data_IF_209175131373
#
_entry.id   IF_209175131373
#
_cell.length_a   1.000
_cell.length_b   1.000
_cell.length_c   1.000
_cell.angle_alpha   90.00
_cell.angle_beta   90.00
_cell.angle_gamma   90.00
#
_symmetry.space_group_name_H-M   'P 1'
#
loop_
_entity.id
_entity.type
_entity.pdbx_description
1 polymer ?
#
# COMPACT_ATOMS: atom_id res chain seq x y z
N UNK A 1 -54.34 -72.19 19.56
CA UNK A 1 -54.63 -71.01 20.17
C UNK A 1 -55.34 -70.38 19.03
N UNK A 2 -56.61 -70.31 18.32
CA UNK A 2 -57.18 -69.06 17.77
C UNK A 2 -57.92 -68.13 18.89
N UNK A 3 -58.13 -67.25 18.89
CA UNK A 3 -59.33 -66.17 18.73
C UNK A 3 -59.02 -65.07 17.96
N UNK A 4 -60.24 -64.23 17.66
CA UNK A 4 -60.50 -63.33 16.74
C UNK A 4 -61.04 -61.87 16.92
N UNK A 5 -60.79 -60.80 16.50
CA UNK A 5 -61.48 -59.75 16.53
C UNK A 5 -61.67 -58.95 15.39
N UNK A 6 -62.53 -58.72 14.46
CA UNK A 6 -62.70 -57.62 13.16
C UNK A 6 -63.04 -56.04 14.07
N UNK A 7 -62.78 -54.85 13.47
CA UNK A 7 -63.66 -53.91 13.67
C UNK A 7 -62.88 -52.73 12.56
N UNK A 8 -63.63 -52.43 11.69
CA UNK A 8 -63.55 -51.74 10.17
C UNK A 8 -64.27 -49.97 10.91
N UNK A 9 -63.88 -48.89 10.71
CA UNK A 9 -64.18 -47.64 10.18
C UNK A 9 -64.81 -46.97 11.26
N UNK A 10 -64.70 -45.71 11.23
CA UNK A 10 -65.11 -44.34 10.84
C UNK A 10 -64.41 -43.00 11.49
N UNK A 11 -64.04 -42.46 9.86
CA UNK A 11 -64.15 -40.49 9.91
C UNK A 11 -63.45 -40.01 10.95
N UNK A 12 -62.42 -39.76 9.79
CA UNK A 12 -61.25 -38.33 9.89
C UNK A 12 -61.91 -36.94 9.16
N UNK A 13 -62.37 -35.81 9.77
CA UNK A 13 -62.92 -34.82 8.36
C UNK A 13 -62.10 -34.42 7.85
N UNK A 14 -62.67 -33.77 6.56
CA UNK A 14 -62.11 -33.27 5.45
C UNK A 14 -61.43 -31.85 5.86
N UNK A 15 -60.12 -31.69 4.88
CA UNK A 15 -59.90 -29.96 4.06
C UNK A 15 -60.35 -28.59 5.04
N UNK A 16 -59.31 -27.93 5.62
CA UNK A 16 -59.43 -26.64 5.79
C UNK A 16 -57.65 -26.15 4.98
N UNK A 17 -58.46 -25.72 3.47
CA UNK A 17 -57.39 -24.84 2.41
C UNK A 17 -56.92 -23.72 3.10
N UNK A 18 -55.52 -23.65 2.50
CA UNK A 18 -54.53 -22.67 2.91
C UNK A 18 -54.88 -21.48 1.90
N UNK A 19 -55.23 -19.82 2.45
CA UNK A 19 -55.27 -19.26 1.50
C UNK A 19 -53.95 -18.81 0.61
N UNK A 20 -54.05 -18.41 -0.45
CA UNK A 20 -53.43 -18.19 -1.65
C UNK A 20 -52.33 -17.27 -1.01
N UNK A 21 -50.80 -17.53 -1.68
CA UNK A 21 -49.70 -16.57 -0.50
C UNK A 21 -49.95 -15.63 -1.75
N UNK A 22 -49.79 -14.32 -1.01
CA UNK A 22 -49.34 -13.06 -1.14
C UNK A 22 -48.32 -13.06 -1.75
N UNK A 23 -48.56 -12.70 -3.39
CA UNK A 23 -47.61 -11.67 -3.89
C UNK A 23 -46.44 -10.62 -3.26
N UNK A 24 -45.50 -10.86 -2.88
CA UNK A 24 -44.84 -10.21 -2.24
C UNK A 24 -44.25 -9.71 -3.94
N UNK A 25 -44.30 -7.75 -3.65
CA UNK A 25 -43.75 -7.18 -4.69
C UNK A 25 -41.77 -6.98 -4.54
N UNK A 26 -41.44 -8.03 -5.36
CA UNK A 26 -40.25 -8.17 -5.71
C UNK A 26 -39.62 -6.68 -5.62
N UNK A 27 -38.72 -6.82 -4.49
CA UNK A 27 -38.12 -5.69 -4.20
C UNK A 27 -36.78 -5.27 -5.27
N UNK A 28 -37.04 -4.32 -6.27
CA UNK A 28 -36.38 -3.91 -7.34
C UNK A 28 -35.01 -3.72 -6.37
N UNK A 29 -34.26 -4.20 -6.70
CA UNK A 29 -32.94 -4.45 -6.14
C UNK A 29 -31.66 -2.82 -6.64
N UNK A 30 -32.16 -2.59 -5.49
CA UNK A 30 -31.37 -0.67 -5.70
C UNK A 30 -29.42 -1.24 -5.68
N UNK A 31 -29.23 -1.78 -7.17
CA UNK A 31 -27.60 -1.55 -7.33
C UNK A 31 -26.71 -0.30 -6.89
N UNK A 32 -26.85 -0.85 -5.51
CA UNK A 32 -25.71 -0.56 -5.09
C UNK A 32 -24.32 -0.41 -5.55
N UNK A 33 -23.65 -0.01 -6.23
CA UNK A 33 -22.36 0.00 -6.86
C UNK A 33 -21.29 -0.36 -5.85
N UNK A 34 -21.41 -1.02 -5.69
CA UNK A 34 -20.48 -1.67 -4.55
C UNK A 34 -18.81 -2.15 -5.81
N UNK A 35 -17.63 -1.54 -4.03
CA UNK A 35 -16.55 -1.96 -4.70
C UNK A 35 -15.97 -3.50 -4.30
N UNK A 36 -16.67 -3.34 -3.18
CA UNK A 36 -16.61 -4.98 -2.30
C UNK A 36 -16.16 -6.29 -3.09
N UNK A 37 -14.81 -6.62 -2.87
CA UNK A 37 -14.56 -7.70 -3.86
C UNK A 37 -14.92 -8.40 -5.01
N UNK A 38 -14.69 -7.18 -5.95
CA UNK A 38 -15.05 -7.53 -7.59
C UNK A 38 -14.50 -8.61 -7.92
N UNK A 39 -14.97 -9.48 -9.13
CA UNK A 39 -14.57 -10.54 -10.00
C UNK A 39 -12.93 -9.86 -10.43
N UNK A 40 -12.42 -10.53 -10.36
CA UNK A 40 -11.08 -10.57 -11.44
C UNK A 40 -11.68 -10.71 -12.49
N UNK A 41 -10.72 -10.00 -13.91
CA UNK A 41 -11.17 -10.30 -14.95
C UNK A 41 -10.67 -11.43 -15.30
N UNK A 42 -10.91 -12.35 -16.33
CA UNK A 42 -10.01 -13.81 -17.25
C UNK A 42 -8.59 -13.58 -16.97
N UNK A 43 -7.69 -12.31 -17.59
CA UNK A 43 -6.66 -12.05 -17.32
C UNK A 43 -5.91 -12.28 -16.45
N UNK A 44 -6.51 -12.50 -15.04
CA UNK A 44 -5.93 -12.01 -13.96
C UNK A 44 -5.70 -13.46 -12.93
N UNK A 45 -5.25 -13.76 -12.98
CA UNK A 45 -5.44 -15.19 -11.71
C UNK A 45 -5.30 -15.12 -10.17
N UNK A 46 -6.27 -14.94 -9.80
CA UNK A 46 -6.56 -15.16 -8.08
C UNK A 46 -5.83 -15.97 -7.36
N UNK A 47 -4.40 -15.05 -6.24
CA UNK A 47 -3.64 -15.79 -6.04
C UNK A 47 -3.82 -16.79 -5.17
N UNK A 48 -5.44 -16.67 -4.48
CA UNK A 48 -6.02 -17.94 -3.31
C UNK A 48 -6.79 -19.27 -3.85
N UNK A 49 -6.76 -19.03 -5.66
CA UNK A 49 -7.26 -20.28 -6.75
C UNK A 49 -6.39 -21.07 -6.73
N UNK A 50 -6.76 -22.33 -6.94
CA UNK A 50 -6.21 -23.86 -6.94
C UNK A 50 -4.51 -23.08 -8.19
N UNK A 51 -5.01 -22.42 -9.40
CA UNK A 51 -3.51 -22.45 -9.55
C UNK A 51 -2.89 -20.96 -9.57
N UNK A 52 -3.22 -20.61 -8.92
CA UNK A 52 -2.48 -18.74 -8.01
C UNK A 52 -1.69 -19.45 -6.82
N UNK A 53 -2.58 -20.54 -6.12
CA UNK A 53 -1.31 -21.40 -5.69
C UNK A 53 -0.48 -22.16 -5.84
N UNK A 54 -0.62 -22.63 -7.35
CA UNK A 54 0.63 -23.53 -8.03
C UNK A 54 1.44 -22.82 -8.78
N UNK A 55 1.28 -21.36 -8.78
CA UNK A 55 2.05 -20.44 -9.82
C UNK A 55 2.80 -19.99 -8.43
N UNK A 56 2.38 -19.52 -6.92
CA UNK A 56 3.37 -19.70 -5.98
C UNK A 56 4.01 -20.70 -5.93
N UNK A 57 3.69 -21.85 -6.06
CA UNK A 57 4.38 -22.89 -5.46
C UNK A 57 6.24 -23.51 -6.46
N UNK A 58 5.49 -23.27 -7.90
CA UNK A 58 6.15 -23.00 -8.92
C UNK A 58 7.10 -22.38 -8.63
N UNK A 59 6.91 -20.91 -8.52
CA UNK A 59 7.76 -19.59 -8.41
C UNK A 59 9.24 -19.38 -6.94
N UNK A 60 8.55 -20.05 -5.77
CA UNK A 60 9.15 -20.10 -4.63
C UNK A 60 10.10 -21.73 -4.88
N UNK A 61 9.84 -22.29 -5.47
CA UNK A 61 10.43 -23.96 -5.42
C UNK A 61 11.60 -23.96 -6.91
N UNK A 62 11.45 -22.69 -7.48
CA UNK A 62 12.33 -22.55 -8.66
C UNK A 62 14.13 -22.59 -8.08
N UNK A 63 15.30 -22.71 -8.97
CA UNK A 63 16.42 -22.60 -8.41
C UNK A 63 16.97 -21.11 -8.25
N UNK A 64 16.01 -20.00 -8.87
CA UNK A 64 16.63 -18.64 -8.38
C UNK A 64 15.92 -18.25 -7.25
N UNK A 65 14.74 -19.28 -7.06
CA UNK A 65 12.90 -18.68 -5.80
C UNK A 65 12.98 -17.49 -6.22
N UNK A 66 11.73 -17.02 -6.77
CA UNK A 66 11.45 -15.67 -7.10
C UNK A 66 10.46 -14.96 -6.11
N UNK A 67 10.40 -15.20 -5.11
CA UNK A 67 9.36 -15.70 -4.24
C UNK A 67 10.26 -14.82 -3.00
N UNK A 68 11.54 -14.60 -2.82
CA UNK A 68 12.16 -13.76 -1.66
C UNK A 68 11.43 -12.74 -1.20
N UNK A 69 10.93 -11.59 -2.04
CA UNK A 69 10.40 -10.51 -1.58
C UNK A 69 9.08 -10.54 -1.14
N UNK A 70 8.04 -11.51 -1.09
CA UNK A 70 6.79 -11.98 -0.79
C UNK A 70 7.25 -12.15 0.91
N UNK A 71 7.20 -12.85 1.27
CA UNK A 71 7.71 -12.56 2.71
C UNK A 71 7.81 -11.54 3.48
N UNK A 72 8.26 -10.52 3.47
CA UNK A 72 8.17 -9.12 4.31
C UNK A 72 7.38 -8.42 3.37
N UNK A 73 7.28 -8.66 2.48
CA UNK A 73 5.82 -7.67 1.63
C UNK A 73 4.68 -8.41 2.83
N UNK A 74 4.05 -9.66 2.44
CA UNK A 74 2.97 -10.32 3.24
C UNK A 74 2.98 -10.30 4.78
N UNK A 75 4.35 -9.93 5.51
CA UNK A 75 4.14 -9.45 6.72
C UNK A 75 3.45 -7.80 6.85
N UNK A 76 4.11 -6.98 5.72
CA UNK A 76 3.27 -5.44 6.42
C UNK A 76 2.27 -5.45 5.05
N UNK A 77 1.31 -6.30 4.62
CA UNK A 77 0.53 -6.17 4.00
C UNK A 77 -0.76 -5.70 4.61
N UNK A 78 -1.30 -3.98 3.98
CA UNK A 78 -2.07 -3.04 4.64
C UNK A 78 -3.01 -2.81 3.58
N UNK A 79 -4.34 -2.67 3.92
CA UNK A 79 -5.34 -2.02 2.94
C UNK A 79 -5.06 -0.62 2.85
N UNK A 80 -5.30 0.22 2.10
CA UNK A 80 -5.08 1.51 1.68
C UNK A 80 -6.57 1.90 2.44
N UNK A 81 -5.85 3.25 3.17
CA UNK A 81 -7.19 3.43 4.14
C UNK A 81 -8.05 4.56 3.40
N UNK A 82 -7.86 5.14 2.47
CA UNK A 82 -8.66 5.52 1.86
C UNK A 82 -8.24 5.47 -0.16
N UNK A 83 -9.79 5.86 -0.25
CA UNK A 83 -9.87 5.42 -2.08
C UNK A 83 -8.66 5.85 -3.03
N UNK A 84 -8.10 6.97 -2.63
CA UNK A 84 -6.84 7.39 -3.24
C UNK A 84 -5.70 7.32 -2.65
N UNK A 85 -5.38 6.57 -1.41
CA UNK A 85 -4.48 6.42 -1.11
C UNK A 85 -3.26 5.04 -1.60
N UNK A 86 -3.44 4.36 -2.50
CA UNK A 86 -2.96 3.12 -2.93
C UNK A 86 -1.48 3.72 -3.15
N UNK A 87 -1.58 4.73 -3.42
CA UNK A 87 0.36 5.17 -3.33
C UNK A 87 1.10 5.27 -2.05
N UNK A 88 0.36 5.81 -1.15
CA UNK A 88 0.77 6.00 0.52
C UNK A 88 0.82 4.90 0.68
N UNK A 89 -0.09 3.79 0.50
CA UNK A 89 -0.14 2.58 1.74
C UNK A 89 0.78 2.06 0.72
N UNK A 90 0.60 1.53 -0.27
CA UNK A 90 2.10 0.96 -1.36
C UNK A 90 3.30 1.48 -0.57
N UNK A 91 3.65 2.75 -0.40
CA UNK A 91 5.11 3.44 -0.03
C UNK A 91 5.51 2.73 1.48
N UNK A 92 4.23 2.74 2.64
CA UNK A 92 4.38 2.66 3.67
C UNK A 92 4.59 1.05 4.01
N UNK A 93 3.95 0.15 2.97
CA UNK A 93 4.24 -1.07 2.99
C UNK A 93 5.69 -1.63 2.61
N UNK A 94 5.97 -1.06 1.05
CA UNK A 94 7.41 -0.84 1.06
C UNK A 94 8.32 -0.77 1.95
N UNK A 95 8.27 0.60 2.51
CA UNK A 95 9.28 1.13 3.83
C UNK A 95 9.50 -0.05 4.73
N UNK A 96 8.24 -0.41 5.08
CA UNK A 96 8.57 -1.33 6.62
C UNK A 96 9.15 -2.82 6.01
N UNK A 97 8.58 -3.40 4.94
CA UNK A 97 9.13 -4.27 4.19
C UNK A 97 10.66 -4.18 4.16
N UNK A 98 11.47 -3.04 3.65
CA UNK A 98 12.80 -3.34 3.69
C UNK A 98 13.07 -2.53 5.24
N UNK A 99 12.63 -2.43 5.83
CA UNK A 99 12.76 -2.75 7.85
C UNK A 99 13.82 -0.71 7.84
N UNK A 100 13.12 0.10 7.51
CA UNK A 100 13.54 1.88 7.13
C UNK A 100 13.08 1.82 8.43
N UNK A 101 13.19 2.41 9.35
CA UNK A 101 12.87 3.44 10.69
C UNK A 101 12.37 4.48 10.10
N UNK A 102 11.58 5.11 10.49
CA UNK A 102 11.24 6.51 10.32
C UNK A 102 11.73 7.48 10.58
N UNK A 103 12.30 7.30 11.40
CA UNK A 103 12.82 8.08 12.79
C UNK A 103 12.34 9.13 13.69
N UNK A 104 10.74 8.98 13.75
CA UNK A 104 10.11 9.54 14.06
C UNK A 104 9.09 8.93 14.92
N UNK A 105 8.31 9.49 15.66
CA UNK A 105 7.40 8.93 16.22
C UNK A 105 6.01 8.50 15.46
N UNK A 106 5.30 7.40 15.29
CA UNK A 106 3.64 6.77 14.76
C UNK A 106 2.34 7.41 15.71
N UNK A 107 2.84 6.46 17.08
CA UNK A 107 1.51 6.28 17.77
C UNK A 107 2.49 5.94 19.39
N UNK A 108 2.31 6.97 20.45
CA UNK A 108 2.65 7.15 21.36
C UNK A 108 4.19 6.88 21.83
N UNK A 109 5.07 5.74 21.90
CA UNK A 109 6.72 5.62 21.76
C UNK A 109 6.79 4.53 20.16
N UNK A 110 5.96 4.41 19.93
CA UNK A 110 5.74 3.02 18.82
C UNK A 110 6.31 4.04 17.40
N UNK A 111 7.55 3.54 16.75
CA UNK A 111 7.77 3.94 15.13
C UNK A 111 6.96 2.92 14.24
N UNK A 112 6.37 3.44 13.14
CA UNK A 112 6.03 2.32 12.21
C UNK A 112 5.75 3.16 10.77
N UNK A 113 5.87 2.75 9.71
CA UNK A 113 5.06 3.24 8.63
C UNK A 113 3.93 3.26 8.94
N UNK A 114 2.95 4.19 8.58
CA UNK A 114 1.72 4.21 8.03
C UNK A 114 1.36 5.71 7.09
N UNK A 115 0.65 5.20 6.30
CA UNK A 115 0.12 6.62 5.27
C UNK A 115 0.12 7.76 6.42
N UNK A 116 0.04 7.98 7.21
CA UNK A 116 -0.40 9.45 8.03
C UNK A 116 1.30 9.90 8.04
N UNK A 117 1.78 9.23 7.71
CA UNK A 117 3.51 9.98 8.08
C UNK A 117 3.94 10.50 6.97
N UNK A 118 2.95 10.88 5.77
CA UNK A 118 4.05 11.47 4.59
C UNK A 118 3.60 12.78 4.40
N UNK A 119 3.02 13.77 5.19
CA UNK A 119 2.79 15.06 5.32
C UNK A 119 4.13 15.98 5.27
N UNK A 120 4.98 15.17 4.62
CA UNK A 120 6.33 16.19 4.27
C UNK A 120 6.11 17.15 3.40
N UNK A 121 5.95 16.77 2.01
CA UNK A 121 5.87 17.77 1.04
C UNK A 121 4.24 17.12 -0.33
N UNK A 122 3.71 16.40 0.25
CA UNK A 122 2.18 16.31 -0.24
C UNK A 122 1.38 16.15 0.88
N UNK A 123 0.57 17.34 0.61
CA UNK A 123 -0.73 17.32 1.71
C UNK A 123 -1.46 16.18 1.67
N UNK A 124 -2.15 15.80 2.48
CA UNK A 124 -2.73 14.31 2.70
C UNK A 124 -3.84 14.45 2.15
N UNK A 125 -4.81 15.90 2.41
CA UNK A 125 -6.02 16.43 1.98
C UNK A 125 -6.23 16.47 0.57
N UNK A 126 -4.86 16.71 -0.10
CA UNK A 126 -5.26 16.63 -1.64
C UNK A 126 -4.65 15.26 -1.91
N UNK A 127 -3.85 14.68 -1.16
CA UNK A 127 -3.40 13.18 -1.72
C UNK A 127 -5.06 11.99 -1.75
N UNK A 128 -5.57 12.76 -0.53
CA UNK A 128 -6.79 11.61 -0.34
C UNK A 128 -7.88 12.18 -1.33
N UNK A 129 -8.22 12.90 -1.83
CA UNK A 129 -9.11 13.71 -3.13
C UNK A 129 -8.75 12.88 -4.64
N UNK A 130 -6.92 13.59 -4.78
CA UNK A 130 -6.71 13.48 -5.87
C UNK A 130 -5.84 11.90 -6.39
N UNK A 131 -5.31 10.92 -4.64
CA UNK A 131 -4.13 10.03 -5.34
C UNK A 131 -2.45 11.01 -5.18
N UNK A 132 -1.60 10.38 -5.47
CA UNK A 132 -0.02 10.81 -5.87
C UNK A 132 -0.02 10.71 -7.36
N UNK A 133 1.16 11.19 -7.84
CA UNK A 133 1.45 10.92 -8.69
C UNK A 133 3.34 10.26 -8.78
N UNK A 134 3.40 9.49 -9.95
CA UNK A 134 4.80 8.70 -9.87
C UNK A 134 5.95 9.67 -9.45
N UNK A 135 5.96 10.69 -10.08
CA UNK A 135 6.99 12.00 -9.58
C UNK A 135 6.96 12.11 -7.55
N UNK A 136 5.43 12.21 -7.29
CA UNK A 136 5.60 12.48 -5.93
C UNK A 136 5.54 11.21 -4.74
N UNK A 137 5.29 9.71 -5.46
CA UNK A 137 5.80 8.76 -5.05
C UNK A 137 7.48 8.92 -4.87
N UNK A 138 8.14 9.19 -6.03
CA UNK A 138 9.35 9.29 -5.76
C UNK A 138 9.80 10.36 -4.98
N UNK A 139 9.11 10.90 -4.90
CA UNK A 139 9.70 12.14 -3.94
C UNK A 139 9.84 11.97 -2.29
N UNK A 140 8.08 11.31 -2.49
CA UNK A 140 8.05 11.15 -0.90
C UNK A 140 9.31 9.63 -0.27
N UNK A 141 9.45 8.64 -1.16
CA UNK A 141 10.16 7.35 -1.17
C UNK A 141 11.91 8.10 -0.81
N UNK A 142 12.51 9.01 -1.67
CA UNK A 142 13.46 9.83 -1.63
C UNK A 142 13.73 10.42 0.31
N UNK A 143 12.12 11.34 0.40
CA UNK A 143 12.07 11.85 1.93
C UNK A 143 12.33 10.98 2.87
N UNK A 144 12.08 9.46 3.17
CA UNK A 144 12.42 8.88 3.93
C UNK A 144 13.46 7.99 3.98
N UNK A 145 14.29 7.66 3.30
CA UNK A 145 15.72 7.90 3.06
C UNK A 145 16.22 5.93 2.21
N UNK A 146 15.35 5.71 1.57
CA UNK A 146 15.18 4.89 0.19
C UNK A 146 15.93 5.41 -0.77
N UNK A 147 16.51 4.45 -1.33
CA UNK A 147 17.19 4.83 -2.43
C UNK A 147 16.34 4.01 -3.84
N UNK A 148 16.08 4.77 -4.81
CA UNK A 148 15.02 4.63 -6.14
C UNK A 148 15.63 4.69 -7.02
N UNK A 149 15.36 3.67 -7.86
CA UNK A 149 15.70 3.38 -9.54
C UNK A 149 14.66 3.50 -10.17
N UNK A 150 14.28 4.69 -11.33
CA UNK A 150 12.90 4.57 -11.59
C UNK A 150 12.70 4.70 -13.44
N UNK A 151 11.85 4.00 -13.77
CA UNK A 151 11.51 3.87 -15.35
C UNK A 151 9.81 4.67 -15.46
N UNK A 152 10.60 5.34 -16.83
CA UNK A 152 8.79 5.88 -16.97
C UNK A 152 8.75 4.74 -18.38
N UNK A 153 7.80 4.18 -18.69
CA UNK A 153 7.31 3.04 -19.94
C UNK A 153 7.09 4.00 -21.20
N UNK A 154 8.05 4.43 -21.47
CA UNK A 154 8.69 5.16 -22.65
C UNK A 154 9.07 4.33 -23.76
N UNK A 155 9.37 4.83 -25.20
CA UNK A 155 10.14 3.96 -26.08
C UNK A 155 11.47 3.36 -25.80
N UNK A 156 11.97 3.93 -24.62
CA UNK A 156 13.47 3.70 -24.74
C UNK A 156 13.40 2.40 -23.42
N UNK A 157 11.95 1.94 -22.71
CA UNK A 157 12.46 1.17 -21.63
C UNK A 157 11.27 0.15 -22.54
N UNK A 158 11.76 -1.35 -22.58
CA UNK A 158 11.66 -2.33 -23.05
C UNK A 158 10.66 -3.48 -22.18
N UNK A 159 10.29 -4.68 -22.55
CA UNK A 159 9.30 -5.25 -21.97
C UNK A 159 10.64 -6.41 -21.24
N UNK A 160 11.95 -6.52 -22.14
CA UNK A 160 12.83 -7.50 -21.74
C UNK A 160 13.34 -6.41 -20.42
N UNK A 161 13.90 -5.51 -20.74
CA UNK A 161 14.88 -4.54 -19.29
C UNK A 161 13.42 -4.88 -18.35
N UNK A 162 12.08 -4.56 -18.47
CA UNK A 162 11.22 -4.73 -17.21
C UNK A 162 11.19 -6.35 -16.52
N UNK A 163 11.40 -7.16 -17.66
CA UNK A 163 11.93 -8.60 -16.94
C UNK A 163 13.01 -8.91 -15.98
N UNK A 164 13.70 -8.24 -16.53
CA UNK A 164 15.69 -8.44 -15.89
C UNK A 164 15.15 -7.53 -14.64
N UNK A 165 14.44 -6.79 -14.10
CA UNK A 165 14.56 -5.83 -13.18
C UNK A 165 13.58 -6.64 -12.50
N UNK A 166 12.20 -7.30 -12.87
CA UNK A 166 11.43 -7.95 -11.83
C UNK A 166 12.24 -9.30 -11.23
N UNK A 167 12.76 -10.02 -12.50
CA UNK A 167 13.59 -11.25 -12.09
C UNK A 167 14.53 -10.77 -10.94
N UNK A 168 15.27 -9.69 -11.00
CA UNK A 168 16.58 -9.60 -10.10
C UNK A 168 16.00 -8.85 -8.96
N UNK A 169 14.71 -7.83 -8.54
CA UNK A 169 14.20 -7.50 -7.57
C UNK A 169 13.76 -8.95 -6.88
N UNK A 170 12.63 -9.67 -7.21
CA UNK A 170 12.20 -11.03 -7.06
C UNK A 170 13.09 -12.05 -6.38
N UNK A 171 14.13 -12.07 -6.51
CA UNK A 171 15.02 -13.11 -6.50
C UNK A 171 16.29 -12.75 -5.23
N UNK A 172 15.58 -11.63 -4.47
CA UNK A 172 16.16 -10.81 -3.47
C UNK A 172 15.01 -10.22 -2.55
N UNK A 173 15.39 -9.97 -0.74
CA UNK A 173 14.63 -9.76 -0.33
C UNK A 173 15.23 -8.07 0.03
N UNK A 174 16.24 -7.08 -0.52
CA UNK A 174 16.38 -5.98 -0.50
C UNK A 174 16.05 -5.03 -1.32
N UNK A 175 15.39 -5.36 -2.57
CA UNK A 175 14.94 -4.66 -3.29
C UNK A 175 13.48 -4.98 -3.30
N UNK A 176 12.67 -3.96 -3.91
CA UNK A 176 10.92 -3.94 -4.42
C UNK A 176 10.67 -2.79 -5.44
N UNK A 177 10.32 -3.79 -6.60
CA UNK A 177 9.50 -3.52 -7.33
C UNK A 177 8.45 -2.90 -7.53
N UNK A 178 7.91 -1.39 -7.35
CA UNK A 178 6.58 -0.95 -7.40
C UNK A 178 6.31 -0.40 -8.62
N UNK A 179 4.98 -0.96 -9.27
CA UNK A 179 4.21 -0.55 -10.69
C UNK A 179 3.36 0.41 -9.82
N UNK A 180 3.47 1.93 -11.00
CA UNK A 180 2.12 2.64 -11.14
C UNK A 180 1.71 2.22 -12.35
N UNK A 181 -0.16 1.52 -12.28
CA UNK A 181 -0.19 1.17 -13.98
C UNK A 181 -1.66 1.65 -14.25
N UNK A 182 -2.32 1.43 -15.30
CA UNK A 182 -3.83 1.73 -15.25
C UNK A 182 -4.14 0.31 -15.30
N UNK A 183 -5.40 0.25 -14.33
CA UNK A 183 -6.13 -1.05 -14.24
C UNK A 183 -7.36 -1.30 -15.17
N UNK A 184 -7.05 -0.68 -16.40
CA UNK A 184 -7.60 -0.37 -17.95
C UNK A 184 -7.46 -1.48 -18.49
N UNK A 185 -6.36 -1.58 -18.84
CA UNK A 185 -5.38 -2.54 -19.51
C UNK A 185 -5.88 -3.88 -18.83
N UNK A 186 -6.11 -4.14 -17.41
CA UNK A 186 -6.28 -5.20 -16.83
C UNK A 186 -7.55 -5.96 -17.04
N UNK A 187 -8.30 -4.72 -17.39
CA UNK A 187 -9.80 -5.27 -17.62
C UNK A 187 -10.78 -4.64 -16.27
N UNK A 188 -9.11 -3.94 -14.97
CA UNK A 188 -10.29 -3.88 -13.34
C UNK A 188 -11.34 -2.53 -13.89
N UNK A 189 -11.88 -2.43 -12.41
CA UNK A 189 -12.17 -0.98 -12.75
C UNK A 189 -11.40 -0.24 -11.84
N UNK A 190 -12.03 1.12 -12.52
CA UNK A 190 -10.36 1.95 -12.21
C UNK A 190 -9.84 2.34 -13.02
N UNK A 191 -8.27 3.00 -12.67
CA UNK A 191 -7.38 4.10 -13.60
C UNK A 191 -6.31 3.07 -12.80
N UNK A 192 -5.50 4.50 -12.78
CA UNK A 192 -4.23 4.97 -11.97
C UNK A 192 -4.48 4.07 -10.67
N UNK A 193 -3.16 3.36 -10.33
CA UNK A 193 -3.15 2.61 -9.43
C UNK A 193 -1.50 2.33 -8.91
N UNK A 194 -1.15 2.26 -7.86
CA UNK A 194 0.21 1.59 -7.08
C UNK A 194 0.04 0.18 -6.31
N UNK A 195 0.80 -0.70 -6.27
CA UNK A 195 1.07 -1.83 -5.83
C UNK A 195 2.15 -2.29 -6.27
N UNK A 196 3.03 -3.14 -4.82
CA UNK A 196 4.29 -3.61 -5.49
C UNK A 196 3.98 -5.08 -6.00
N UNK A 197 5.09 -5.59 -6.64
CA UNK A 197 5.33 -6.86 -7.44
C UNK A 197 6.00 -7.68 -5.83
N UNK A 198 4.99 -8.89 -5.58
CA UNK A 198 5.70 -9.90 -4.47
C UNK A 198 6.43 -11.04 -5.14
N UNK A 199 6.07 -11.09 -6.33
CA UNK A 199 6.77 -12.43 -7.19
C UNK A 199 7.33 -12.88 -8.41
N UNK A 200 7.75 -13.27 -9.17
CA UNK A 200 7.68 -13.64 -10.17
C UNK A 200 7.68 -15.17 -10.51
N UNK A 201 6.74 -15.68 -11.62
CA UNK A 201 6.70 -17.25 -11.93
C UNK A 201 7.53 -17.04 -13.60
N UNK A 202 8.56 -17.78 -13.27
CA UNK A 202 9.36 -17.54 -14.58
C UNK A 202 8.88 -17.93 -16.15
N UNK A 203 8.22 -19.92 -16.03
CA UNK A 203 7.93 -20.34 -17.12
C UNK A 203 6.67 -19.54 -17.66
N UNK A 204 5.47 -18.95 -16.65
CA UNK A 204 4.00 -18.68 -17.26
C UNK A 204 4.59 -16.99 -17.70
N UNK A 205 5.87 -16.17 -17.69
CA UNK A 205 5.99 -14.99 -17.82
C UNK A 205 5.03 -14.24 -16.83
N UNK A 206 4.73 -14.51 -15.17
CA UNK A 206 3.39 -13.42 -14.44
C UNK A 206 4.09 -13.28 -13.42
N UNK A 207 3.49 -12.11 -13.21
CA UNK A 207 4.25 -11.54 -11.81
C UNK A 207 2.98 -11.27 -10.90
N UNK A 208 2.83 -11.47 -9.46
CA UNK A 208 2.03 -11.26 -8.17
C UNK A 208 2.19 -9.96 -7.95
N UNK A 209 0.51 -9.18 -8.21
CA UNK A 209 0.38 -8.02 -7.65
C UNK A 209 -0.26 -8.13 -6.09
N UNK A 210 0.56 -7.22 -5.23
CA UNK A 210 -0.24 -7.16 -3.86
C UNK A 210 -0.54 -6.40 -3.41
N UNK A 211 -2.07 -6.51 -4.09
CA UNK A 211 -2.66 -4.75 -4.67
C UNK A 211 -3.49 -4.41 -3.37
N UNK A 212 -2.99 -3.49 -2.98
CA UNK A 212 -3.11 -2.66 -1.84
C UNK A 212 -4.94 -2.01 -1.29
N UNK A 213 -5.72 -2.07 -2.18
CA UNK A 213 -7.23 -1.75 -2.68
C UNK A 213 -7.69 -3.45 -2.17
N UNK A 214 -7.58 -4.19 -1.14
CA UNK A 214 -7.64 -5.74 -0.73
C UNK A 214 -9.15 -4.91 -0.68
N UNK A 215 -10.04 -4.50 -0.46
CA UNK A 215 -11.68 -4.45 -0.11
C UNK A 215 -12.00 -4.90 -2.11
N UNK A 216 -11.30 -4.67 -2.66
CA UNK A 216 -11.69 -4.28 -4.48
C UNK A 216 -11.11 -5.89 -5.03
N UNK A 217 -10.01 -6.45 -4.56
CA UNK A 217 -9.40 -6.85 -5.26
C UNK A 217 -8.17 -7.93 -4.50
N UNK A 218 -8.30 -9.26 -4.62
CA UNK A 218 -7.20 -10.17 -3.52
C UNK A 218 -5.57 -9.98 -4.87
N UNK A 219 -4.51 -9.99 -4.04
CA UNK A 219 -3.67 -10.64 -4.66
C UNK A 219 -3.65 -11.14 -5.89
N UNK A 220 -3.03 -11.12 -7.10
CA UNK A 220 -3.59 -11.67 -8.42
C UNK A 220 -2.36 -11.86 -8.91
N UNK A 221 -1.68 -12.97 -9.81
CA UNK A 221 -1.02 -12.85 -10.92
C UNK A 221 -1.54 -12.02 -12.26
N UNK A 222 -0.80 -11.93 -13.26
CA UNK A 222 -0.72 -11.19 -14.44
C UNK A 222 0.35 -11.25 -15.27
N UNK A 223 0.08 -11.71 -16.56
CA UNK A 223 1.09 -11.82 -17.62
C UNK A 223 1.89 -10.48 -17.43
N UNK A 224 3.59 -10.92 -17.32
CA UNK A 224 4.75 -9.58 -17.68
C UNK A 224 4.20 -8.72 -18.55
N UNK A 225 3.98 -9.13 -19.48
CA UNK A 225 3.33 -8.50 -20.60
C UNK A 225 2.43 -7.34 -20.66
N UNK A 226 1.39 -7.88 -20.02
CA UNK A 226 0.07 -7.06 -20.05
C UNK A 226 0.40 -6.27 -19.02
N UNK A 227 1.40 -6.48 -17.69
CA UNK A 227 1.63 -5.39 -16.46
C UNK A 227 2.55 -4.02 -17.00
N UNK A 228 3.28 -4.60 -18.28
CA UNK A 228 4.19 -3.73 -19.25
C UNK A 228 3.46 -2.64 -19.95
N UNK A 229 2.27 -3.44 -20.77
CA UNK A 229 1.19 -2.20 -21.43
C UNK A 229 0.43 -1.63 -20.54
N UNK A 230 0.19 -2.27 -19.59
CA UNK A 230 -0.64 -1.28 -18.02
C UNK A 230 0.31 0.45 -17.98
N UNK A 231 1.64 -0.06 -18.09
CA UNK A 231 2.16 1.16 -17.67
C UNK A 231 2.33 1.99 -18.53
N UNK A 232 2.59 1.77 -20.07
CA UNK A 232 2.46 2.50 -21.09
C UNK A 232 1.59 4.22 -21.46
N UNK A 233 0.25 3.39 -20.82
CA UNK A 233 -0.61 4.14 -20.99
C UNK A 233 -0.42 5.54 -19.77
N UNK A 234 -0.85 6.93 -20.44
CA UNK A 234 -0.59 8.25 -20.16
C UNK A 234 -1.18 8.39 -18.71
N UNK A 235 -0.90 9.28 -18.03
CA UNK A 235 -1.24 9.76 -16.39
C UNK A 235 -1.65 10.68 -17.19
N UNK A 236 -3.55 11.65 -17.07
CA UNK A 236 -3.55 13.00 -17.40
C UNK A 236 -2.78 13.50 -16.23
N UNK A 237 -2.40 13.16 -15.14
CA UNK A 237 -2.00 14.08 -14.15
C UNK A 237 -0.87 15.18 -14.51
N UNK A 238 0.05 13.89 -15.06
CA UNK A 238 1.54 14.73 -15.66
C UNK A 238 1.72 14.97 -16.94
N UNK A 239 0.78 14.32 -17.89
CA UNK A 239 0.87 13.81 -18.95
C UNK A 239 2.09 13.06 -19.64
N UNK A 240 2.69 12.13 -18.89
CA UNK A 240 3.69 11.54 -19.01
C UNK A 240 3.07 9.95 -18.96
N UNK A 241 3.96 8.96 -19.72
CA UNK A 241 3.45 7.48 -19.59
C UNK A 241 3.58 7.18 -17.92
N UNK A 242 3.32 6.00 -17.47
CA UNK A 242 3.23 5.57 -16.19
C UNK A 242 4.96 5.05 -15.58
N UNK A 243 4.93 4.16 -14.93
CA UNK A 243 6.07 3.27 -15.25
C UNK A 243 5.99 2.15 -13.59
N UNK A 244 7.09 2.29 -13.12
CA UNK A 244 7.58 1.52 -12.21
C UNK A 244 8.74 2.24 -11.25
N UNK A 245 9.28 2.04 -10.12
CA UNK A 245 10.05 2.32 -9.43
C UNK A 245 10.71 1.01 -8.39
N UNK A 246 12.24 0.93 -8.41
CA UNK A 246 12.86 0.08 -7.38
C UNK A 246 13.18 0.85 -6.04
N UNK A 247 12.88 0.12 -5.18
CA UNK A 247 12.92 0.77 -4.14
C UNK A 247 14.00 0.13 -2.95
N UNK A 248 15.18 0.66 -2.54
CA UNK A 248 15.82 -0.19 -1.90
C UNK A 248 16.29 0.48 -0.53
N UNK A 249 16.84 -0.21 0.18
CA UNK A 249 17.87 0.13 1.45
C UNK A 249 18.23 1.29 1.21
N UNK A 250 19.07 2.27 1.99
CA UNK A 250 20.02 2.95 1.32
C UNK A 250 21.24 3.19 2.37
N UNK A 251 21.91 3.14 2.20
CA UNK A 251 23.44 2.90 3.25
C UNK A 251 23.49 4.24 4.57
N UNK A 252 22.82 4.18 5.58
CA UNK A 252 22.38 4.84 6.33
C UNK A 252 22.03 6.25 6.06
N UNK A 253 21.26 6.91 5.82
CA UNK A 253 21.03 8.35 5.85
C UNK A 253 21.02 8.26 7.95
N UNK A 254 21.83 8.39 8.49
CA UNK A 254 21.90 8.62 9.99
C UNK A 254 21.53 10.06 10.06
N UNK A 255 20.46 10.72 10.52
CA UNK A 255 20.34 11.73 10.74
C UNK A 255 21.01 12.00 11.63
N UNK A 256 22.18 12.75 11.51
CA UNK A 256 23.27 12.69 12.78
C UNK A 256 22.71 13.90 14.01
N UNK A 257 22.58 13.37 14.63
CA UNK A 257 22.22 14.25 15.76
C UNK A 257 22.84 15.43 16.64
N UNK A 258 23.66 15.94 15.70
CA UNK A 258 24.73 16.71 15.71
C UNK A 258 23.97 17.87 15.78
N UNK A 259 23.00 18.97 15.09
CA UNK A 259 22.41 19.84 15.02
C UNK A 259 21.60 20.63 16.02
N UNK A 260 21.04 20.04 17.11
CA UNK A 260 20.44 20.42 17.81
C UNK A 260 21.68 21.12 18.96
N UNK A 261 22.42 21.28 19.05
CA UNK A 261 23.28 22.17 20.04
C UNK A 261 24.11 23.09 19.77
N UNK A 262 24.24 23.46 18.29
CA UNK A 262 25.02 24.48 17.70
C UNK A 262 24.35 25.69 17.11
N UNK A 263 23.38 25.86 17.77
CA UNK A 263 22.73 27.65 17.67
C UNK A 263 22.38 28.52 18.63
N UNK A 264 22.93 28.06 19.66
CA UNK A 264 23.59 28.64 21.13
C UNK A 264 24.38 29.57 21.62
N UNK A 265 25.69 29.93 20.64
CA UNK A 265 26.74 30.76 20.61
C UNK A 265 27.30 31.29 19.31
N UNK A 266 26.53 32.50 19.68
CA UNK A 266 27.38 33.55 18.41
C UNK A 266 27.75 34.33 19.16
N UNK A 267 29.29 34.67 19.26
CA UNK A 267 29.57 35.68 19.91
C UNK A 267 30.98 36.18 18.63
N UNK A 268 31.10 37.64 18.94
CA UNK A 268 31.53 38.54 17.97
C UNK A 268 32.74 38.36 17.33
N UNK A 269 31.98 39.16 15.99
CA UNK A 269 34.17 39.70 15.24
C UNK A 269 34.22 38.48 13.98
N UNK A 270 33.80 38.71 12.84
CA UNK A 270 34.58 39.51 11.26
C UNK A 270 33.48 38.96 10.33
N UNK A 271 33.44 39.91 10.09
CA UNK A 271 32.71 40.03 8.48
C UNK A 271 33.37 39.38 7.26
N UNK A 272 33.01 39.07 6.13
CA UNK A 272 32.78 39.68 4.96
C UNK A 272 31.37 39.16 3.82
N UNK A 273 30.51 40.32 3.71
CA UNK A 273 30.13 40.89 2.43
C UNK A 273 29.55 40.00 1.35
N UNK A 274 28.18 40.33 0.76
CA UNK A 274 27.57 39.75 -0.37
C UNK A 274 26.80 38.49 -0.30
N UNK A 275 25.27 38.47 -0.44
CA UNK A 275 24.53 39.77 -0.78
C UNK A 275 23.08 39.23 -0.63
N UNK A 276 22.19 39.83 -0.54
CA UNK A 276 20.77 39.59 0.13
C UNK A 276 19.92 39.41 -1.05
N UNK A 277 18.93 39.31 -1.27
CA UNK A 277 17.72 39.46 -0.60
C UNK A 277 16.36 37.91 -0.02
N UNK A 278 15.18 38.11 1.11
CA UNK A 278 14.77 39.23 1.23
C UNK A 278 13.40 38.54 2.36
N UNK A 279 13.56 39.36 3.74
CA UNK A 279 12.20 39.01 4.31
C UNK A 279 12.50 39.66 5.50
N UNK A 280 12.15 40.93 5.48
CA UNK A 280 12.97 41.63 7.21
C UNK A 280 10.74 41.61 7.75
N UNK A 281 10.93 41.17 8.65
CA UNK A 281 10.08 42.05 9.73
C UNK A 281 10.51 41.92 11.40
N UNK A 282 11.24 42.65 11.81
CA UNK A 282 11.75 42.83 13.03
C UNK A 282 10.99 42.80 14.71
N UNK A 283 11.59 41.76 15.59
CA UNK A 283 11.00 41.95 17.01
C UNK A 283 11.19 43.24 17.80
N UNK A 284 10.32 43.44 18.66
CA UNK A 284 10.54 44.69 19.61
C UNK A 284 10.56 43.40 20.68
N UNK A 285 11.52 43.85 21.74
CA UNK A 285 12.60 43.89 22.93
C UNK A 285 11.58 43.85 24.10
N UNK A 286 11.48 42.50 24.83
CA UNK A 286 11.45 42.99 26.39
C UNK A 286 12.09 41.96 26.87
N UNK A 287 13.50 42.48 27.73
CA UNK A 287 14.40 41.41 29.29
C UNK A 287 13.10 41.20 29.82
N UNK A 288 12.96 40.10 30.34
CA UNK A 288 12.57 39.83 31.85
C UNK A 288 13.47 38.43 32.41
N UNK A 289 14.25 38.43 33.34
CA UNK A 289 15.08 37.08 33.91
C UNK A 289 14.02 36.76 35.13
N UNK A 290 14.20 35.57 34.67
CA UNK A 290 13.44 34.15 35.95
C UNK A 290 14.57 32.86 36.15
N UNK A 291 15.19 32.95 36.92
CA UNK A 291 15.95 31.59 37.82
C UNK A 291 15.05 30.83 37.22
N UNK A 292 15.58 29.81 36.66
CA UNK A 292 15.19 27.95 36.16
C UNK A 292 15.41 27.57 37.53
N UNK A 293 14.54 26.59 38.04
CA UNK A 293 14.62 25.35 39.35
C UNK A 293 15.27 24.02 38.67
N UNK A 294 15.82 23.33 39.31
CA UNK A 294 16.68 22.33 39.19
C UNK A 294 15.54 21.17 38.24
N UNK A 295 16.37 20.82 37.10
CA UNK A 295 15.53 19.67 36.25
C UNK A 295 15.79 18.36 37.17
N UNK A 296 14.70 17.95 37.20
CA UNK A 296 14.06 16.65 37.63
C UNK A 296 14.22 15.38 36.94
N UNK A 297 14.89 14.46 37.28
CA UNK A 297 15.34 13.12 36.45
C UNK A 297 14.14 12.48 35.61
N UNK A 298 14.38 12.07 34.11
CA UNK A 298 13.15 11.63 33.54
C UNK A 298 12.00 10.19 34.09
N UNK A 299 10.60 11.15 34.14
CA UNK A 299 9.76 10.17 34.23
C UNK A 299 9.97 8.71 33.61
N UNK A 300 9.43 8.07 34.57
CA UNK A 300 9.20 6.17 35.34
C UNK A 300 8.57 6.33 33.11
N UNK A 301 8.69 4.92 32.56
CA UNK A 301 7.78 4.59 31.73
C UNK A 301 6.36 3.83 32.02
N UNK A 302 5.53 4.64 31.79
CA UNK A 302 4.34 4.10 32.20
C UNK A 302 4.03 3.00 31.82
N UNK A 303 3.97 1.71 31.96
CA UNK A 303 3.73 0.69 31.95
C UNK A 303 2.02 0.53 31.31
N UNK A 304 2.27 0.61 30.00
CA UNK A 304 1.44 0.16 28.82
C UNK A 304 1.12 -0.98 28.52
N UNK A 305 -0.55 -1.64 29.23
CA UNK A 305 -0.61 -2.95 29.08
C UNK A 305 -1.81 -2.89 28.32
N UNK A 306 -1.40 -3.32 27.16
CA UNK A 306 -2.56 -3.70 25.96
C UNK A 306 -3.79 -4.65 26.99
N UNK A 307 -4.77 -3.92 26.79
CA UNK A 307 -6.09 -4.90 27.82
C UNK A 307 -6.84 -5.78 26.64
N UNK A 308 -5.77 -6.79 26.01
CA UNK A 308 -6.32 -7.74 25.52
C UNK A 308 -5.39 -8.80 25.72
#
# INVERSE_FOLDING_TARGET
>A
MECPCRTNRQDAPLLSQSPPLATVPLLVANNFESFHRRHLPQTCVSFSSPEGRKLFTEAINCPQNYMHIYFPLAEQFITQAEPAYCGLATLAMCLNALQIDPGRLWKGPWRWFSEELFECCTSLSVAKEKGISLSEFLYLARCNGVITEDYRATKDFTLEHFRDIVKRSCATSSEIVVLNYSRKVLGQTGDGHFSPIGGYHAQEDMVLLMDVARFKYPPHWVKLSRMFESMQLVDPAMNLPRGLVVLKEGAEVTCTKNNVRQLMQCNDNTAPIFSQPCCSSSPSSVTDGRRMPNLAAPAKLKNWRCIC
#
